data_IF_006749878572
#
_entry.id   IF_006749878572
#
_cell.length_a   1.000
_cell.length_b   1.000
_cell.length_c   1.000
_cell.angle_alpha   90.00
_cell.angle_beta   90.00
_cell.angle_gamma   90.00
#
_symmetry.space_group_name_H-M   'P 1'
#
loop_
_entity.id
_entity.type
_entity.pdbx_description
1 polymer ?
#
# COMPACT_ATOMS: atom_id res chain seq x y z
N UNK A 1 7.23 5.02 -29.88
CA UNK A 1 6.18 5.05 -28.49
C UNK A 1 6.74 3.95 -27.57
N UNK A 2 6.65 3.87 -26.53
CA UNK A 2 7.27 2.62 -25.42
C UNK A 2 6.23 1.82 -24.96
N UNK A 3 6.15 0.41 -25.69
CA UNK A 3 5.23 -0.56 -25.47
C UNK A 3 5.31 -1.61 -23.84
N UNK A 4 4.39 -1.30 -22.95
CA UNK A 4 4.65 -2.18 -21.46
C UNK A 4 3.78 -3.21 -21.36
N UNK A 5 4.12 -4.07 -20.90
CA UNK A 5 3.25 -5.55 -20.47
C UNK A 5 3.48 -5.22 -18.95
N UNK A 6 2.24 -4.95 -18.62
CA UNK A 6 1.93 -4.61 -16.65
C UNK A 6 1.20 -6.23 -16.29
N UNK A 7 2.91 -6.65 -16.00
CA UNK A 7 2.67 -8.04 -14.97
C UNK A 7 2.35 -7.78 -13.68
N UNK A 8 1.06 -7.43 -13.36
CA UNK A 8 0.26 -7.13 -11.83
C UNK A 8 0.09 -8.83 -11.25
N UNK A 9 -0.25 -8.53 -9.80
CA UNK A 9 -0.35 -9.75 -9.22
C UNK A 9 -1.72 -10.22 -8.69
N UNK A 10 -2.55 -8.94 -9.25
CA UNK A 10 -3.82 -8.81 -8.89
C UNK A 10 -4.49 -8.25 -10.36
N UNK A 11 -5.73 -8.47 -10.18
CA UNK A 11 -6.62 -7.30 -11.18
C UNK A 11 -7.01 -6.59 -10.01
N UNK A 12 -7.72 -5.65 -10.85
CA UNK A 12 -8.93 -4.31 -10.60
C UNK A 12 -9.01 -3.94 -9.01
N UNK A 13 -9.23 -5.10 -8.27
CA UNK A 13 -9.35 -5.79 -7.14
C UNK A 13 -8.38 -5.29 -6.13
N UNK A 14 -7.50 -5.92 -6.81
CA UNK A 14 -6.18 -6.07 -5.70
C UNK A 14 -5.72 -4.34 -5.38
N UNK A 15 -5.99 -3.95 -4.56
CA UNK A 15 -5.29 -2.54 -3.94
C UNK A 15 -3.83 -2.41 -4.10
N UNK A 16 -2.75 -3.46 -3.85
CA UNK A 16 -1.62 -3.15 -4.36
C UNK A 16 -1.61 -2.93 -5.76
N UNK A 17 -2.03 -3.38 -6.83
CA UNK A 17 -2.12 -3.70 -7.88
C UNK A 17 -2.65 -2.12 -8.63
N UNK A 18 -3.95 -1.76 -8.05
CA UNK A 18 -4.66 -0.92 -8.72
C UNK A 18 -3.93 0.78 -7.92
N UNK A 19 -3.06 0.35 -6.45
CA UNK A 19 -2.28 2.13 -6.61
C UNK A 19 -0.90 2.28 -6.79
N UNK A 20 0.13 1.05 -7.42
CA UNK A 20 1.02 0.75 -8.27
C UNK A 20 1.04 0.98 -9.49
N UNK A 21 -0.15 0.58 -10.18
CA UNK A 21 0.08 0.33 -11.65
C UNK A 21 -0.98 0.76 -12.35
N UNK A 22 -2.22 0.33 -11.98
CA UNK A 22 -3.58 0.77 -12.54
C UNK A 22 -3.90 2.12 -12.58
N UNK A 23 -3.98 2.82 -11.93
CA UNK A 23 -4.22 4.20 -11.45
C UNK A 23 -3.44 5.15 -12.30
N UNK A 24 -2.17 4.55 -13.26
CA UNK A 24 -1.13 5.50 -14.05
C UNK A 24 -1.68 5.18 -15.33
N UNK A 25 -2.85 4.87 -15.73
CA UNK A 25 -3.19 4.32 -17.21
C UNK A 25 -3.65 5.33 -17.57
N UNK A 26 -4.54 6.35 -17.15
CA UNK A 26 -4.65 7.44 -18.12
C UNK A 26 -3.68 8.25 -18.26
N UNK A 27 -2.80 8.33 -17.00
CA UNK A 27 -1.59 9.25 -17.21
C UNK A 27 -0.53 8.77 -18.40
N UNK A 28 -0.08 7.50 -18.26
CA UNK A 28 0.81 6.61 -19.22
C UNK A 28 -0.06 7.01 -20.56
N UNK A 29 -1.48 6.68 -20.98
CA UNK A 29 -1.59 6.91 -22.29
C UNK A 29 -1.24 8.10 -22.51
N UNK A 30 -2.02 9.06 -21.86
CA UNK A 30 -1.80 10.73 -22.33
C UNK A 30 -0.29 11.36 -22.98
N UNK A 31 0.60 10.43 -21.83
CA UNK A 31 2.51 10.70 -22.39
C UNK A 31 2.48 9.64 -23.53
N UNK A 32 1.55 9.38 -24.30
CA UNK A 32 1.87 8.32 -25.35
C UNK A 32 3.25 6.65 -25.33
N UNK A 33 2.71 6.23 -23.81
CA UNK A 33 3.28 5.03 -23.41
C UNK A 33 1.86 3.79 -23.33
N UNK A 34 2.06 3.24 -24.53
CA UNK A 34 1.33 1.68 -24.32
C UNK A 34 1.28 0.89 -23.80
N UNK A 35 -0.05 0.30 -23.10
CA UNK A 35 0.12 -0.87 -21.94
C UNK A 35 -0.99 -1.62 -22.23
N UNK A 36 -0.59 -3.24 -21.80
CA UNK A 36 -1.17 -4.33 -21.62
C UNK A 36 -1.02 -4.66 -20.49
N UNK A 37 -2.19 -5.32 -20.46
CA UNK A 37 -2.22 -5.30 -18.45
C UNK A 37 -2.70 -7.19 -18.71
N UNK A 38 -1.92 -7.71 -17.95
CA UNK A 38 -1.92 -9.45 -17.72
C UNK A 38 -1.62 -9.73 -15.83
N UNK A 39 -3.04 -9.69 -15.08
CA UNK A 39 -2.79 -10.08 -14.03
C UNK A 39 -2.56 -11.59 -13.59
N UNK A 40 -1.95 -11.90 -12.67
CA UNK A 40 -1.75 -12.68 -12.35
C UNK A 40 -2.53 -13.55 -11.38
N UNK A 41 -3.82 -12.95 -10.87
CA UNK A 41 -5.04 -13.42 -10.13
C UNK A 41 -5.79 -12.72 -11.06
N UNK A 42 -7.26 -13.50 -11.18
CA UNK A 42 -8.43 -12.61 -11.39
C UNK A 42 -9.02 -12.37 -10.22
N UNK A 43 -10.14 -11.01 -10.46
CA UNK A 43 -11.07 -10.73 -9.26
C UNK A 43 -11.51 -12.05 -8.08
N UNK A 44 -11.89 -13.15 -9.13
CA UNK A 44 -12.56 -14.18 -8.45
C UNK A 44 -12.05 -15.10 -7.53
N UNK A 45 -10.07 -14.72 -7.32
CA UNK A 45 -9.42 -15.63 -6.90
C UNK A 45 -9.60 -14.32 -5.02
N UNK A 46 -9.36 -13.12 -5.17
CA UNK A 46 -9.48 -12.15 -4.27
C UNK A 46 -10.90 -12.17 -3.19
N UNK A 47 -12.11 -12.80 -4.24
CA UNK A 47 -13.05 -12.88 -3.78
C UNK A 47 -13.31 -13.93 -2.59
N UNK A 48 -12.86 -15.69 -3.71
CA UNK A 48 -12.60 -16.57 -2.50
C UNK A 48 -12.11 -16.77 -1.36
N UNK A 49 -11.02 -15.79 -1.41
CA UNK A 49 -9.63 -15.63 -0.61
C UNK A 49 -10.53 -14.78 0.75
N UNK A 50 -11.10 -13.88 0.51
CA UNK A 50 -11.68 -13.19 1.61
C UNK A 50 -13.35 -13.46 2.13
N UNK A 51 -14.14 -14.83 1.34
CA UNK A 51 -14.60 -15.53 1.76
C UNK A 51 -13.92 -16.79 2.68
N UNK A 52 -12.86 -16.84 2.89
CA UNK A 52 -11.98 -17.81 3.50
C UNK A 52 -12.21 -19.51 2.63
N UNK A 53 -12.69 -19.69 1.21
CA UNK A 53 -12.33 -20.77 0.35
C UNK A 53 -11.25 -21.30 0.09
N UNK A 54 -11.33 -22.22 -0.32
CA UNK A 54 -10.07 -22.94 -0.80
C UNK A 54 -9.32 -22.69 -2.38
N UNK A 55 -8.63 -21.51 -2.39
CA UNK A 55 -8.26 -21.03 -3.75
C UNK A 55 -6.74 -21.52 -3.71
N UNK A 56 -6.40 -22.92 -4.02
CA UNK A 56 -5.19 -23.53 -4.28
C UNK A 56 -5.65 -23.98 -6.08
N UNK A 57 -6.91 -24.82 -6.02
CA UNK A 57 -6.61 -24.57 -7.91
C UNK A 57 -6.39 -23.58 -8.69
N UNK A 58 -7.22 -22.06 -8.05
CA UNK A 58 -6.82 -21.14 -8.17
C UNK A 58 -5.56 -20.34 -8.27
N UNK A 59 -4.71 -20.93 -7.93
CA UNK A 59 -3.57 -20.40 -7.82
C UNK A 59 -2.72 -20.82 -8.82
N UNK A 60 -2.80 -22.54 -8.58
CA UNK A 60 -2.39 -23.57 -9.87
C UNK A 60 -2.47 -22.88 -11.20
N UNK A 61 -3.95 -22.77 -11.19
CA UNK A 61 -4.03 -22.27 -12.89
C UNK A 61 -3.54 -21.16 -13.23
N UNK A 62 -3.37 -19.82 -12.49
CA UNK A 62 -2.90 -18.80 -13.14
C UNK A 62 -1.30 -19.09 -12.79
N UNK A 63 -0.62 -19.68 -11.79
CA UNK A 63 0.82 -19.91 -12.28
C UNK A 63 1.06 -20.63 -13.43
N UNK A 64 0.51 -21.45 -14.04
CA UNK A 64 0.45 -22.41 -15.22
C UNK A 64 0.04 -20.97 -16.65
N UNK A 65 -1.00 -20.41 -16.02
CA UNK A 65 -1.77 -19.49 -17.26
C UNK A 65 -0.52 -18.28 -17.25
N UNK A 66 0.82 -17.78 -16.21
CA UNK A 66 1.56 -16.91 -16.57
C UNK A 66 2.75 -17.56 -17.39
N UNK A 67 2.86 -18.74 -17.31
CA UNK A 67 4.11 -19.66 -17.68
C UNK A 67 3.71 -19.40 -18.91
N UNK A 68 2.67 -19.90 -19.22
CA UNK A 68 2.05 -20.17 -20.73
C UNK A 68 2.56 -18.95 -21.74
N UNK A 69 1.20 -17.70 -21.33
CA UNK A 69 1.65 -16.09 -21.67
C UNK A 69 3.02 -16.06 -21.67
N UNK A 70 4.10 -16.29 -20.96
CA UNK A 70 5.32 -15.46 -20.91
C UNK A 70 6.14 -15.47 -22.27
N UNK A 71 5.31 -16.71 -23.06
CA UNK A 71 5.73 -16.97 -24.33
C UNK A 71 5.56 -15.98 -25.42
N UNK A 72 4.13 -15.38 -25.46
CA UNK A 72 3.85 -14.47 -26.01
C UNK A 72 4.32 -13.59 -25.88
N UNK A 73 4.63 -12.81 -24.30
CA UNK A 73 4.39 -11.97 -23.91
C UNK A 73 6.13 -11.16 -23.97
N UNK A 74 6.62 -12.50 -23.65
CA UNK A 74 8.68 -11.87 -23.91
C UNK A 74 8.76 -12.48 -25.50
N UNK A 75 7.74 -12.46 -26.64
CA UNK A 75 7.72 -12.38 -28.03
C UNK A 75 8.88 -11.30 -28.22
N UNK A 76 10.15 -11.29 -29.31
CA UNK A 76 10.57 -10.13 -29.38
C UNK A 76 9.87 -9.37 -30.25
N UNK A 77 10.26 -7.69 -29.85
CA UNK A 77 9.30 -6.79 -30.75
C UNK A 77 7.88 -6.20 -30.34
N UNK A 78 7.24 -6.76 -29.12
CA UNK A 78 5.95 -7.33 -28.68
C UNK A 78 5.91 -6.22 -27.55
N UNK A 79 6.42 -6.40 -26.73
CA UNK A 79 6.82 -4.76 -25.42
C UNK A 79 8.44 -4.49 -25.76
N UNK A 80 8.77 -3.25 -25.50
CA UNK A 80 9.87 -2.69 -24.94
C UNK A 80 10.67 -3.29 -23.04
N UNK A 81 9.34 -2.99 -22.50
CA UNK A 81 9.65 -3.06 -21.24
C UNK A 81 8.56 -4.02 -20.50
N UNK A 82 9.27 -4.97 -19.40
CA UNK A 82 8.41 -5.78 -18.64
C UNK A 82 8.05 -4.80 -17.40
N UNK A 83 7.07 -4.44 -16.61
CA UNK A 83 6.51 -4.32 -15.42
C UNK A 83 6.02 -5.37 -14.56
N UNK A 84 7.00 -5.58 -13.82
CA UNK A 84 6.57 -6.57 -12.85
C UNK A 84 6.12 -6.28 -11.53
N UNK A 85 4.76 -6.57 -11.15
CA UNK A 85 4.66 -6.01 -9.80
C UNK A 85 5.09 -7.14 -8.92
N UNK A 86 6.15 -6.72 -7.57
CA UNK A 86 6.53 -7.84 -6.65
C UNK A 86 7.91 -8.67 -7.77
N UNK A 87 6.86 -10.11 -8.28
CA UNK A 87 7.89 -11.43 -8.64
C UNK A 87 6.44 -11.71 -9.90
N UNK A 88 7.61 -12.56 -10.80
CA UNK A 88 6.91 -13.01 -11.94
C UNK A 88 5.57 -14.47 -11.28
N UNK A 89 6.30 -15.48 -10.55
CA UNK A 89 5.83 -16.43 -10.06
C UNK A 89 6.15 -17.11 -8.67
N UNK A 90 5.28 -16.28 -7.59
CA UNK A 90 5.37 -16.60 -6.44
C UNK A 90 5.30 -17.95 -5.89
N UNK A 91 6.38 -18.38 -5.07
CA UNK A 91 6.29 -19.31 -4.79
C UNK A 91 7.26 -20.38 -5.49
N UNK A 92 7.72 -20.33 -6.37
CA UNK A 92 8.60 -21.28 -7.76
C UNK A 92 9.94 -21.06 -7.13
N UNK A 93 10.98 -21.41 -7.74
CA UNK A 93 12.14 -20.85 -7.51
C UNK A 93 12.56 -19.94 -8.55
N UNK A 94 13.77 -19.57 -8.37
CA UNK A 94 14.47 -18.63 -9.17
C UNK A 94 14.72 -18.96 -10.91
N UNK A 95 14.92 -20.06 -10.88
CA UNK A 95 15.59 -20.56 -12.21
C UNK A 95 14.44 -20.71 -13.08
N UNK A 96 13.27 -20.64 -12.61
CA UNK A 96 12.31 -20.75 -13.77
C UNK A 96 12.00 -19.26 -14.01
N UNK A 97 11.95 -18.42 -13.16
CA UNK A 97 11.51 -16.83 -13.63
C UNK A 97 12.72 -16.26 -14.51
N UNK A 98 14.09 -17.04 -14.17
CA UNK A 98 15.19 -16.47 -15.05
C UNK A 98 14.96 -17.02 -16.46
N UNK A 99 14.28 -18.38 -16.69
CA UNK A 99 14.28 -18.91 -18.08
C UNK A 99 13.41 -18.01 -18.60
N UNK A 100 12.48 -17.39 -17.76
CA UNK A 100 11.21 -16.88 -19.02
C UNK A 100 11.68 -15.70 -19.13
N UNK A 101 12.39 -15.27 -18.38
CA UNK A 101 12.90 -13.43 -18.61
C UNK A 101 14.16 -13.35 -19.49
N UNK A 102 14.47 -14.36 -19.51
CA UNK A 102 15.90 -14.42 -20.73
C UNK A 102 15.85 -14.22 -22.15
N UNK A 103 14.45 -13.89 -22.46
CA UNK A 103 14.23 -14.04 -23.61
C UNK A 103 14.79 -12.36 -24.65
N UNK A 104 14.93 -11.61 -23.57
CA UNK A 104 15.44 -10.17 -24.54
C UNK A 104 14.86 -9.24 -24.21
N UNK A 105 13.65 -9.41 -23.36
CA UNK A 105 12.80 -7.77 -22.99
C UNK A 105 12.91 -7.60 -22.10
N UNK A 106 13.55 -6.44 -21.70
CA UNK A 106 14.23 -5.36 -20.47
C UNK A 106 13.04 -5.64 -19.29
N UNK A 107 13.06 -5.73 -17.94
CA UNK A 107 12.40 -6.05 -17.01
C UNK A 107 12.40 -4.49 -16.13
N UNK A 108 11.35 -4.16 -15.13
CA UNK A 108 11.70 -3.65 -14.26
C UNK A 108 11.18 -4.49 -12.62
N UNK A 109 11.18 -3.89 -11.54
CA UNK A 109 9.89 -4.28 -11.13
C UNK A 109 9.63 -3.33 -9.87
N UNK A 110 8.51 -4.03 -9.29
CA UNK A 110 7.82 -2.65 -8.71
C UNK A 110 7.36 -3.29 -6.93
N UNK A 111 8.11 -2.90 -5.85
CA UNK A 111 7.96 -2.96 -4.72
C UNK A 111 7.03 -2.15 -3.76
N UNK A 112 5.87 -2.51 -2.64
CA UNK A 112 5.22 -1.89 -1.89
C UNK A 112 5.22 -3.26 -0.97
N UNK A 113 6.19 -3.57 -0.48
CA UNK A 113 5.43 -4.26 0.63
C UNK A 113 7.33 -5.74 0.26
N UNK A 114 7.89 -5.85 1.58
CA UNK A 114 8.68 -6.52 1.82
C UNK A 114 8.92 -8.32 1.53
N UNK A 115 8.23 -8.45 0.56
CA UNK A 115 7.74 -9.57 0.27
C UNK A 115 9.18 -10.82 0.24
N UNK A 116 10.27 -10.37 -0.01
CA UNK A 116 11.69 -11.08 0.08
C UNK A 116 11.10 -11.40 1.34
N UNK A 117 10.95 -11.29 2.44
CA UNK A 117 10.84 -11.89 4.19
C UNK A 117 9.76 -12.79 4.14
N UNK A 118 8.68 -13.52 3.15
CA UNK A 118 8.14 -14.51 2.67
C UNK A 118 9.18 -15.69 2.44
N UNK A 119 10.35 -15.60 1.91
CA UNK A 119 11.30 -16.64 1.44
C UNK A 119 12.65 -16.47 2.58
N UNK A 120 13.00 -15.07 3.11
CA UNK A 120 14.70 -14.99 3.15
C UNK A 120 14.18 -15.51 4.89
N UNK A 121 12.80 -15.08 6.01
CA UNK A 121 12.53 -15.01 7.39
C UNK A 121 11.44 -16.31 6.98
N UNK A 122 11.44 -17.54 6.23
CA UNK A 122 10.32 -18.73 6.37
C UNK A 122 11.04 -19.41 7.44
N UNK A 123 10.14 -20.18 8.28
CA UNK A 123 9.92 -20.81 9.19
C UNK A 123 10.86 -22.19 8.26
N UNK A 124 10.37 -22.90 7.01
CA UNK A 124 10.97 -23.67 6.14
C UNK A 124 12.04 -23.43 5.33
N UNK A 125 13.03 -24.28 6.07
CA UNK A 125 14.67 -24.59 5.95
C UNK A 125 14.78 -24.55 4.11
N UNK A 126 13.76 -25.11 4.18
CA UNK A 126 13.46 -25.64 2.25
C UNK A 126 13.38 -24.63 1.19
N UNK A 127 12.67 -23.81 2.17
CA UNK A 127 11.64 -21.93 1.13
C UNK A 127 13.15 -21.77 1.83
N UNK A 128 13.56 -21.36 2.51
CA UNK A 128 14.76 -20.57 3.20
C UNK A 128 15.68 -20.51 2.23
N UNK A 129 16.35 -21.94 1.97
CA UNK A 129 17.76 -22.60 1.89
C UNK A 129 17.31 -22.31 0.13
N UNK A 130 16.03 -22.79 -0.70
CA UNK A 130 15.91 -22.55 -2.55
C UNK A 130 15.25 -21.01 -3.10
N UNK A 131 14.89 -20.51 -1.88
CA UNK A 131 14.02 -19.10 -2.42
C UNK A 131 14.48 -17.63 -1.53
N UNK A 132 15.25 -18.33 -0.69
CA UNK A 132 15.69 -17.21 0.04
C UNK A 132 16.38 -15.76 -0.22
N UNK A 133 17.56 -15.87 -1.63
CA UNK A 133 17.85 -15.27 -2.24
C UNK A 133 17.09 -15.10 -3.50
N UNK A 134 15.77 -15.48 -3.93
CA UNK A 134 15.13 -15.35 -4.97
C UNK A 134 14.77 -13.94 -5.37
N UNK A 135 14.14 -12.78 -4.61
CA UNK A 135 14.15 -11.49 -4.83
C UNK A 135 15.23 -11.08 -4.78
N UNK A 136 16.39 -10.92 -4.36
CA UNK A 136 17.68 -10.11 -4.84
C UNK A 136 18.31 -10.73 -5.97
N UNK A 137 17.99 -11.90 -6.37
CA UNK A 137 18.49 -12.41 -7.76
C UNK A 137 17.39 -11.51 -9.22
N UNK A 138 16.60 -11.45 -8.65
CA UNK A 138 15.58 -10.66 -9.23
C UNK A 138 15.87 -9.31 -9.71
N UNK A 139 16.00 -8.33 -8.60
CA UNK A 139 16.22 -7.47 -8.33
C UNK A 139 17.68 -6.96 -8.97
N UNK A 140 18.59 -7.67 -8.67
CA UNK A 140 20.22 -7.98 -9.65
C UNK A 140 20.13 -8.07 -11.08
N UNK A 141 18.68 -8.90 -11.44
CA UNK A 141 18.96 -8.55 -13.10
C UNK A 141 17.69 -8.11 -13.44
N UNK A 142 16.96 -7.11 -12.79
CA UNK A 142 16.27 -6.09 -13.50
C UNK A 142 16.51 -4.77 -13.97
N UNK A 143 16.51 -3.87 -15.35
CA UNK A 143 16.95 -2.65 -15.21
C UNK A 143 16.43 -1.73 -14.16
N UNK A 144 15.59 -1.46 -13.49
CA UNK A 144 15.27 -0.81 -12.53
C UNK A 144 14.06 -1.43 -12.10
N UNK A 145 14.63 -1.14 -10.27
CA UNK A 145 13.74 -1.40 -9.23
C UNK A 145 12.86 0.03 -8.64
N UNK A 146 11.31 -0.14 -8.72
CA UNK A 146 11.18 0.80 -8.39
C UNK A 146 10.57 0.56 -6.79
N UNK A 147 10.64 0.96 -5.69
CA UNK A 147 10.77 0.67 -4.16
C UNK A 147 9.28 2.03 -3.54
N UNK A 148 8.67 1.77 -3.15
CA UNK A 148 7.61 2.06 -2.53
C UNK A 148 8.09 2.90 -1.09
N UNK A 149 9.11 2.71 -0.69
CA UNK A 149 9.83 3.07 0.69
C UNK A 149 11.63 2.71 0.57
N UNK A 150 12.46 3.92 1.75
CA UNK A 150 13.51 3.69 1.75
C UNK A 150 14.29 2.20 2.13
N UNK A 151 13.21 1.56 3.06
CA UNK A 151 13.53 0.38 3.21
C UNK A 151 14.14 -0.54 2.28
N UNK A 152 12.64 -0.63 1.27
CA UNK A 152 12.87 -1.70 0.16
C UNK A 152 13.88 -1.04 -1.10
N UNK A 153 14.38 0.28 -1.07
CA UNK A 153 15.00 0.61 -1.81
C UNK A 153 16.78 0.28 -1.50
N UNK A 154 17.10 0.48 0.27
CA UNK A 154 18.35 -0.38 0.82
C UNK A 154 18.27 -1.98 0.07
N UNK A 155 17.46 -2.18 0.19
CA UNK A 155 17.57 -3.93 -0.06
C UNK A 155 17.90 -4.15 -1.76
N UNK A 156 17.28 -3.44 -2.35
CA UNK A 156 17.72 -3.59 -3.77
C UNK A 156 18.83 -3.23 -3.93
N UNK A 157 19.53 -2.16 -3.33
CA UNK A 157 20.72 -1.50 -3.66
C UNK A 157 21.64 -3.18 -3.34
N UNK A 158 21.29 -3.44 -1.95
CA UNK A 158 22.16 -4.64 -1.51
C UNK A 158 22.24 -5.45 -2.15
N UNK A 159 21.13 -6.22 -2.86
CA UNK A 159 21.14 -7.09 -3.95
C UNK A 159 21.78 -6.66 -5.32
N UNK A 160 22.25 -5.43 -5.42
CA UNK A 160 22.98 -5.43 -6.85
C UNK A 160 21.84 -4.96 -8.05
N UNK A 161 21.20 -4.35 -7.52
CA UNK A 161 20.38 -3.66 -8.41
C UNK A 161 20.85 -2.74 -9.24
N UNK A 162 21.03 -2.69 -10.57
CA UNK A 162 21.62 -1.32 -11.18
C UNK A 162 21.49 -0.23 -11.30
N UNK A 163 19.57 -0.30 -11.12
CA UNK A 163 18.89 1.31 -10.93
C UNK A 163 17.55 1.01 -9.62
N UNK A 164 17.97 1.59 -9.13
CA UNK A 164 16.61 1.50 -8.13
C UNK A 164 16.41 2.99 -7.48
N UNK A 165 15.01 3.49 -7.85
CA UNK A 165 14.15 4.63 -7.58
C UNK A 165 13.33 4.45 -6.61
N UNK A 166 12.85 5.54 -5.66
CA UNK A 166 11.99 5.00 -4.44
C UNK A 166 10.69 6.16 -4.75
N UNK A 167 9.70 5.43 -4.93
CA UNK A 167 8.64 6.16 -5.22
C UNK A 167 7.44 5.57 -4.12
N UNK A 168 7.04 6.76 -3.26
CA UNK A 168 5.76 6.23 -2.40
C UNK A 168 4.62 5.72 -3.44
N UNK A 169 3.70 4.84 -2.45
CA UNK A 169 2.35 5.24 -3.42
C UNK A 169 1.54 6.31 -3.30
N UNK A 170 0.80 6.23 -4.27
CA UNK A 170 0.61 7.55 -4.94
C UNK A 170 -1.22 7.54 -4.59
N UNK A 171 -1.73 8.64 -4.83
CA UNK A 171 -3.70 8.60 -3.96
C UNK A 171 -3.95 9.09 -5.84
N UNK A 172 -5.05 8.84 -5.98
CA UNK A 172 -6.14 9.92 -7.33
C UNK A 172 -6.75 10.75 -5.99
N UNK A 173 -5.42 12.23 -6.04
CA UNK A 173 -6.55 13.31 -5.08
C UNK A 173 -7.49 14.18 -5.51
N UNK A 174 -8.69 13.74 -6.73
CA UNK A 174 -9.56 14.12 -7.29
C UNK A 174 -10.87 13.51 -6.65
N UNK A 175 -10.64 12.16 -6.45
CA UNK A 175 -11.50 11.45 -5.53
C UNK A 175 -11.97 12.39 -3.95
N UNK A 176 -10.52 12.97 -3.58
CA UNK A 176 -10.88 13.40 -2.28
C UNK A 176 -11.09 15.08 -2.14
N UNK A 177 -10.65 15.41 -3.57
CA UNK A 177 -11.10 16.53 -3.72
C UNK A 177 -12.37 17.01 -3.80
N UNK A 178 -13.46 16.06 -4.40
CA UNK A 178 -14.35 16.24 -4.73
C UNK A 178 -15.59 15.93 -3.17
N UNK A 179 -14.96 15.50 -2.37
CA UNK A 179 -15.48 15.59 -1.04
C UNK A 179 -15.26 16.87 -0.40
N UNK A 180 -16.44 17.09 1.08
CA UNK A 180 -16.46 18.11 1.49
C UNK A 180 -15.33 17.77 2.76
N UNK A 181 -14.69 19.00 3.16
CA UNK A 181 -13.93 19.03 4.19
C UNK A 181 -14.13 18.27 5.72
N UNK A 182 -13.77 17.64 6.22
CA UNK A 182 -14.54 17.02 7.59
C UNK A 182 -14.62 18.02 8.25
N UNK A 183 -15.67 17.76 9.29
CA UNK A 183 -16.15 18.79 10.37
C UNK A 183 -15.49 18.39 11.56
N UNK A 184 -14.63 18.92 12.25
CA UNK A 184 -13.97 18.99 13.47
C UNK A 184 -14.91 19.90 14.63
N UNK A 185 -16.17 19.02 14.81
CA UNK A 185 -16.73 19.61 16.13
C UNK A 185 -15.95 19.61 17.76
N UNK A 186 -16.13 20.02 18.64
CA UNK A 186 -16.15 19.69 20.04
C UNK A 186 -16.92 18.46 20.30
N UNK A 187 -15.75 17.62 21.05
CA UNK A 187 -16.31 16.56 21.13
C UNK A 187 -17.08 15.99 22.30
N UNK A 188 -18.26 15.78 22.62
CA UNK A 188 -19.39 15.64 23.53
C UNK A 188 -19.72 13.86 23.58
N UNK A 189 -20.61 13.94 24.34
CA UNK A 189 -21.33 12.40 24.25
C UNK A 189 -22.53 11.92 23.42
N UNK A 190 -22.82 13.51 22.82
CA UNK A 190 -23.52 13.08 21.41
C UNK A 190 -22.69 13.71 20.13
N UNK A 191 -21.73 14.01 20.29
CA UNK A 191 -20.39 13.99 19.35
C UNK A 191 -19.16 13.24 19.47
N UNK A 192 -19.27 12.16 19.62
CA UNK A 192 -17.40 11.44 19.92
C UNK A 192 -16.62 11.99 18.86
N UNK A 193 -15.11 11.65 19.13
CA UNK A 193 -14.70 11.24 18.56
C UNK A 193 -14.66 10.25 17.30
N UNK A 194 -14.77 10.25 16.38
CA UNK A 194 -14.63 9.27 14.99
C UNK A 194 -13.27 9.06 14.58
N UNK A 195 -12.53 7.89 15.22
CA UNK A 195 -11.27 7.67 14.49
C UNK A 195 -11.76 6.59 13.45
N UNK A 196 -10.62 6.75 12.64
CA UNK A 196 -11.09 5.68 11.34
C UNK A 196 -9.98 4.64 11.13
N UNK A 197 -9.80 3.79 10.45
CA UNK A 197 -9.17 2.50 10.09
C UNK A 197 -9.76 2.24 8.92
N UNK A 198 -8.76 2.21 7.54
CA UNK A 198 -9.29 0.93 6.80
C UNK A 198 -8.41 0.56 5.96
N UNK A 199 -8.70 -0.81 6.19
CA UNK A 199 -7.73 -2.08 5.80
C UNK A 199 -8.60 -3.55 5.02
N UNK A 200 -7.98 -4.51 4.89
CA UNK A 200 -8.49 -5.44 5.09
C UNK A 200 -8.78 -6.63 6.47
N UNK A 201 -9.35 -7.43 6.40
CA UNK A 201 -9.46 -8.45 7.33
C UNK A 201 -8.22 -9.05 7.82
N UNK A 202 -7.41 -9.36 7.06
CA UNK A 202 -5.90 -10.02 7.52
C UNK A 202 -4.80 -8.82 8.12
N UNK A 203 -5.33 -7.29 7.97
CA UNK A 203 -4.42 -6.39 8.88
C UNK A 203 -5.44 -5.65 9.83
N UNK A 204 -6.93 -6.27 10.00
CA UNK A 204 -7.33 -6.03 11.50
C UNK A 204 -6.92 -6.73 12.68
N UNK A 205 -5.75 -7.01 12.29
CA UNK A 205 -5.06 -7.80 13.99
C UNK A 205 -4.42 -6.65 14.00
N UNK A 206 -3.76 -5.77 13.62
CA UNK A 206 -2.99 -4.39 13.89
C UNK A 206 -4.15 -3.23 14.89
N UNK A 207 -4.80 -3.55 14.93
CA UNK A 207 -5.61 -2.48 16.11
C UNK A 207 -5.82 -3.22 17.19
N UNK A 208 -5.33 -4.36 17.32
CA UNK A 208 -5.39 -4.68 19.24
C UNK A 208 -4.02 -3.86 19.54
N UNK A 209 -2.97 -3.69 19.24
CA UNK A 209 -2.15 -2.63 19.38
C UNK A 209 -2.34 -1.36 19.79
N UNK A 210 -3.32 -0.77 19.52
CA UNK A 210 -4.23 0.32 20.12
C UNK A 210 -5.19 0.26 20.77
N UNK A 211 -5.71 -1.13 21.75
CA UNK A 211 -6.57 -1.38 22.07
C UNK A 211 -7.21 -0.62 23.63
N UNK A 212 -5.50 -0.99 24.43
CA UNK A 212 -5.56 -0.40 26.03
C UNK A 212 -5.77 1.00 25.65
N UNK A 213 -4.68 1.85 24.44
CA UNK A 213 -4.71 3.69 24.75
C UNK A 213 -6.09 3.48 24.02
N UNK A 214 -7.21 3.28 23.41
CA UNK A 214 -8.55 3.49 23.41
C UNK A 214 -9.55 3.16 24.53
N UNK A 215 -9.23 2.35 25.49
CA UNK A 215 -10.20 1.94 26.49
C UNK A 215 -9.99 2.79 27.56
N UNK A 216 -8.66 3.41 27.44
CA UNK A 216 -8.06 4.18 28.39
C UNK A 216 -8.70 5.71 28.18
N UNK A 217 -8.89 5.87 26.67
CA UNK A 217 -8.93 7.19 26.42
C UNK A 217 -10.75 7.19 26.87
N UNK A 218 -11.65 5.79 26.51
CA UNK A 218 -13.07 6.15 26.45
C UNK A 218 -13.31 6.07 27.86
N UNK A 219 -12.71 5.58 28.64
CA UNK A 219 -12.92 6.15 30.31
C UNK A 219 -13.29 7.44 30.70
N UNK A 220 -13.00 8.30 29.93
CA UNK A 220 -12.64 9.93 29.80
C UNK A 220 -13.23 10.90 29.17
N UNK A 221 -13.39 9.87 27.83
CA UNK A 221 -13.72 10.76 26.80
C UNK A 221 -14.73 9.91 25.51
N UNK A 222 -15.63 10.41 25.67
CA UNK A 222 -16.84 9.84 23.89
C UNK A 222 -15.53 9.60 23.38
N UNK A 223 -15.57 8.42 22.45
CA UNK A 223 -14.43 7.62 21.35
C UNK A 223 -14.87 6.81 20.70
N UNK A 224 -15.01 6.80 19.42
CA UNK A 224 -15.66 5.37 18.43
C UNK A 224 -14.50 5.24 17.44
N UNK A 225 -14.32 3.96 17.66
CA UNK A 225 -13.14 3.42 16.05
C UNK A 225 -14.17 3.07 14.74
N UNK A 226 -13.92 3.66 13.64
CA UNK A 226 -14.95 3.30 12.89
C UNK A 226 -14.23 2.29 11.86
N UNK A 227 -14.64 1.35 11.14
CA UNK A 227 -13.60 0.14 10.44
C UNK A 227 -13.80 -0.33 9.17
N UNK A 228 -13.25 0.01 8.02
CA UNK A 228 -13.59 0.21 6.61
C UNK A 228 -13.04 -0.76 5.86
N UNK A 229 -13.83 -2.03 6.00
CA UNK A 229 -12.99 -3.06 5.14
C UNK A 229 -12.30 -3.99 5.63
N UNK A 230 -12.25 -3.92 6.78
CA UNK A 230 -11.63 -5.17 7.65
C UNK A 230 -12.83 -5.24 8.75
N UNK A 231 -12.72 -6.32 9.61
CA UNK A 231 -13.51 -6.14 11.15
C UNK A 231 -13.52 -5.77 11.92
N UNK A 232 -14.83 -5.36 12.45
CA UNK A 232 -14.85 -4.54 13.80
C UNK A 232 -14.35 -4.91 15.15
N UNK A 233 -14.07 -4.18 16.07
CA UNK A 233 -13.36 -4.91 17.27
C UNK A 233 -14.40 -4.48 18.11
N UNK A 234 -14.93 -5.95 19.19
CA UNK A 234 -15.75 -5.64 20.14
C UNK A 234 -14.92 -5.11 21.19
N UNK A 235 -14.52 -4.41 22.14
CA UNK A 235 -13.83 -3.47 22.94
C UNK A 235 -14.37 -3.30 23.60
N UNK A 236 -14.88 -3.87 24.95
CA UNK A 236 -15.99 -3.35 26.24
C UNK A 236 -16.60 -2.07 26.03
N UNK A 237 -15.55 -1.10 25.84
CA UNK A 237 -15.98 0.47 26.44
C UNK A 237 -15.74 1.35 25.22
N UNK A 238 -15.62 0.64 23.88
CA UNK A 238 -15.14 1.41 22.94
C UNK A 238 -16.35 0.70 21.92
N UNK A 239 -17.03 1.80 21.28
CA UNK A 239 -17.83 1.58 19.93
C UNK A 239 -17.56 1.40 18.94
N UNK A 240 -17.10 -0.18 18.27
CA UNK A 240 -16.77 -0.30 17.07
C UNK A 240 -17.80 -0.53 15.86
N UNK A 241 -17.67 0.46 14.74
CA UNK A 241 -18.34 0.41 13.70
C UNK A 241 -17.69 -0.32 12.64
N UNK A 242 -18.27 -1.27 11.68
CA UNK A 242 -17.80 -1.65 10.83
C UNK A 242 -18.44 -1.26 9.05
N UNK A 243 -17.84 -0.35 8.87
CA UNK A 243 -17.81 0.16 7.60
C UNK A 243 -17.60 -0.92 5.83
N UNK A 244 -18.38 -1.62 4.88
CA UNK A 244 -18.11 -2.39 4.12
C UNK A 244 -17.13 -0.80 3.09
N UNK A 245 -16.08 -2.05 2.45
CA UNK A 245 -15.37 -0.98 1.50
C UNK A 245 -15.89 -1.23 0.04
N UNK A 246 -15.69 0.34 -0.51
CA UNK A 246 -15.94 0.08 -2.14
C UNK A 246 -15.02 1.32 -2.24
N UNK A 247 -14.19 1.26 -3.54
CA UNK A 247 -13.84 2.43 -3.70
C UNK A 247 -14.84 3.75 -4.42
N UNK A 248 -15.65 3.11 -4.55
CA UNK A 248 -16.35 4.63 -5.11
C UNK A 248 -16.77 5.20 -3.59
N UNK A 249 -16.84 4.74 -2.20
CA UNK A 249 -17.46 5.49 -1.01
C UNK A 249 -16.43 6.02 -0.10
N UNK A 250 -15.35 5.11 -0.15
CA UNK A 250 -13.75 5.28 0.55
C UNK A 250 -13.57 6.91 1.18
N UNK A 251 -13.50 7.82 0.31
CA UNK A 251 -13.03 8.83 -0.06
C UNK A 251 -14.63 9.91 1.00
N UNK A 252 -15.33 9.37 0.91
CA UNK A 252 -16.70 9.94 1.71
C UNK A 252 -16.89 9.70 3.23
N UNK A 253 -16.19 8.14 3.05
CA UNK A 253 -16.64 8.00 4.66
C UNK A 253 -15.24 7.90 5.40
N UNK A 254 -14.37 8.04 4.97
CA UNK A 254 -12.96 9.22 5.11
C UNK A 254 -13.90 10.28 5.56
N UNK A 255 -13.60 11.59 5.13
CA UNK A 255 -14.37 12.66 5.32
C UNK A 255 -14.99 13.02 6.38
N UNK A 256 -16.06 11.78 6.80
CA UNK A 256 -16.92 12.19 8.30
C UNK A 256 -16.11 11.79 9.25
N UNK A 257 -15.37 11.64 9.05
CA UNK A 257 -14.54 10.70 10.29
C UNK A 257 -13.54 11.96 10.66
N UNK A 258 -12.67 11.84 12.22
CA UNK A 258 -12.07 13.37 12.85
C UNK A 258 -10.62 12.98 12.73
N UNK A 259 -10.14 11.74 12.69
CA UNK A 259 -8.50 10.85 13.01
C UNK A 259 -8.67 9.59 12.42
N UNK A 260 -7.44 9.74 11.42
CA UNK A 260 -6.92 8.63 10.63
C UNK A 260 -5.98 8.25 11.56
N UNK A 261 -5.45 6.62 11.46
CA UNK A 261 -4.66 5.85 12.78
C UNK A 261 -4.21 4.65 11.96
N UNK A 262 -2.88 4.72 11.85
CA UNK A 262 -2.16 3.33 11.20
C UNK A 262 -0.78 2.94 12.02
N UNK A 263 -1.71 1.89 13.30
CA UNK A 263 -1.15 1.09 14.12
C UNK A 263 -0.10 -0.07 12.88
N UNK A 264 0.93 -0.45 13.56
CA UNK A 264 2.13 -1.00 12.46
C UNK A 264 2.54 -1.50 14.03
N UNK A 265 2.88 -2.94 14.04
CA UNK A 265 4.15 -3.78 14.48
C UNK A 265 6.02 -3.47 14.43
N UNK A 266 6.64 -3.07 15.04
CA UNK A 266 8.12 -2.67 15.31
C UNK A 266 8.58 -4.02 14.63
N UNK A 267 8.73 -4.45 13.14
CA UNK A 267 9.36 -5.67 12.87
C UNK A 267 10.01 -5.93 11.12
N UNK A 268 11.09 -6.45 10.74
CA UNK A 268 11.29 -6.55 9.17
C UNK A 268 10.09 -6.39 8.47
N UNK A 269 9.20 -7.22 8.63
CA UNK A 269 7.75 -7.14 7.78
C UNK A 269 7.08 -5.46 7.25
N UNK A 270 6.61 -5.37 8.49
CA UNK A 270 6.00 -3.59 9.13
C UNK A 270 6.87 -2.87 8.20
N UNK A 271 8.25 -2.57 8.25
CA UNK A 271 9.11 -1.70 7.68
C UNK A 271 9.16 -1.47 6.38
N UNK A 272 8.71 -2.45 5.55
CA UNK A 272 8.22 -2.75 4.18
C UNK A 272 7.40 -2.65 3.46
N UNK A 273 6.23 -1.70 4.54
CA UNK A 273 5.04 -0.78 4.55
C UNK A 273 5.32 0.37 3.96
N UNK A 274 4.30 0.92 2.90
CA UNK A 274 4.57 2.23 2.16
C UNK A 274 3.81 3.09 3.07
N UNK A 275 3.08 3.10 3.65
CA UNK A 275 2.35 4.07 4.75
C UNK A 275 0.93 4.61 3.57
N UNK A 276 0.68 3.97 2.92
CA UNK A 276 -0.94 4.12 1.47
C UNK A 276 -1.80 4.76 2.90
N UNK A 277 -2.14 4.48 3.98
CA UNK A 277 -3.32 4.58 4.49
C UNK A 277 -3.01 5.50 5.17
N UNK A 278 -1.98 6.33 5.58
CA UNK A 278 -2.07 7.56 6.25
C UNK A 278 -1.80 8.61 4.88
N UNK A 279 -1.74 8.20 3.99
CA UNK A 279 -1.79 9.09 2.81
C UNK A 279 -3.04 9.46 2.34
N UNK A 280 -3.84 8.46 2.47
CA UNK A 280 -5.66 8.35 2.14
C UNK A 280 -5.95 9.39 3.48
N UNK A 281 -5.72 8.89 4.48
CA UNK A 281 -6.61 9.83 5.49
C UNK A 281 -5.79 11.58 5.67
N UNK A 282 -4.93 11.61 5.49
CA UNK A 282 -3.90 13.38 4.77
C UNK A 282 -5.39 13.74 3.58
N UNK A 283 -4.93 13.08 2.35
CA UNK A 283 -6.12 13.35 1.03
C UNK A 283 -7.36 13.81 1.65
N UNK A 284 -7.57 12.86 2.72
CA UNK A 284 -9.11 13.50 3.24
C UNK A 284 -9.52 14.50 3.87
N UNK A 285 -8.17 14.96 4.46
CA UNK A 285 -8.00 16.07 5.47
C UNK A 285 -8.11 15.80 6.84
N UNK A 286 -7.47 14.78 7.28
CA UNK A 286 -8.03 13.97 8.56
C UNK A 286 -6.55 14.11 9.34
N UNK A 287 -6.22 14.99 10.13
CA UNK A 287 -5.13 14.07 10.93
C UNK A 287 -4.77 12.87 11.20
N UNK A 288 -3.73 12.50 11.37
CA UNK A 288 -2.96 11.29 11.21
C UNK A 288 -2.31 10.69 12.56
N UNK A 289 -2.08 9.56 12.99
CA UNK A 289 -1.87 9.30 14.32
C UNK A 289 -1.37 7.67 13.79
N UNK A 290 0.33 7.52 13.46
CA UNK A 290 0.79 5.99 13.15
C UNK A 290 1.64 5.57 14.14
N UNK A 291 1.92 4.26 14.00
CA UNK A 291 2.98 3.57 14.88
C UNK A 291 4.12 4.53 14.07
N UNK A 292 5.38 4.77 15.15
CA UNK A 292 6.49 4.81 14.73
C UNK A 292 7.67 4.10 13.86
N UNK A 293 6.92 3.70 12.89
CA UNK A 293 7.67 2.10 11.87
C UNK A 293 7.91 2.72 10.85
N UNK A 294 8.81 2.04 9.83
CA UNK A 294 9.04 2.44 8.43
C UNK A 294 8.95 3.33 8.02
N UNK A 295 8.20 3.52 6.39
CA UNK A 295 7.54 4.58 6.09
C UNK A 295 6.74 5.73 6.96
N UNK A 296 6.21 5.40 8.24
CA UNK A 296 5.22 6.21 8.79
C UNK A 296 6.37 7.09 9.32
N UNK A 297 7.84 7.01 9.51
CA UNK A 297 8.25 8.12 9.86
C UNK A 297 8.15 8.89 9.07
N UNK A 298 8.51 8.92 7.57
CA UNK A 298 8.53 9.83 6.69
C UNK A 298 7.54 10.44 6.03
N UNK A 299 6.38 9.96 6.51
CA UNK A 299 4.49 10.64 6.07
C UNK A 299 4.31 11.71 7.08
N UNK A 300 4.57 11.02 8.45
CA UNK A 300 4.11 11.69 9.66
C UNK A 300 5.00 12.50 9.67
N UNK A 301 4.70 14.02 10.21
CA UNK A 301 5.53 15.04 11.02
C UNK A 301 5.32 15.56 12.09
N UNK A 302 5.32 15.28 13.20
CA UNK A 302 4.77 15.02 14.79
C UNK A 302 4.31 16.96 14.78
N UNK A 303 3.41 16.99 14.97
CA UNK A 303 2.65 18.23 15.44
C UNK A 303 2.71 19.27 14.10
N UNK A 304 2.88 19.02 12.90
CA UNK A 304 2.77 19.61 11.77
C UNK A 304 1.59 18.96 10.69
N UNK A 305 1.37 17.75 10.67
CA UNK A 305 0.60 16.98 9.70
C UNK A 305 -0.27 15.76 10.84
N UNK A 306 0.40 15.41 11.73
CA UNK A 306 -0.35 14.38 12.84
C UNK A 306 1.23 13.70 13.75
N UNK A 307 1.16 12.51 14.51
CA UNK A 307 1.49 12.21 15.74
C UNK A 307 2.06 10.96 15.23
N UNK A 308 2.99 10.70 15.95
CA UNK A 308 4.16 9.24 16.31
C UNK A 308 3.72 8.64 17.24
N UNK A 309 3.21 7.28 17.46
CA UNK A 309 3.54 6.67 18.80
C UNK A 309 4.02 5.30 18.75
N UNK A 310 4.87 5.23 19.61
CA UNK A 310 5.56 3.93 20.42
C UNK A 310 5.19 2.84 21.31
N UNK A 311 4.18 3.24 21.82
CA UNK A 311 3.47 2.52 23.08
C UNK A 311 1.90 3.20 23.31
N UNK A 312 1.46 2.47 24.18
CA UNK A 312 0.06 2.31 24.89
C UNK A 312 0.21 4.42 24.96
N UNK A 313 0.95 4.59 25.72
CA UNK A 313 0.57 5.91 26.48
C UNK A 313 1.07 7.12 25.24
N UNK A 314 1.75 6.98 24.14
CA UNK A 314 2.15 7.66 23.64
C UNK A 314 0.63 8.20 22.65
N UNK A 315 -0.06 6.96 22.56
CA UNK A 315 -0.99 6.33 21.46
C UNK A 315 -2.29 6.97 22.60
N UNK A 316 -1.90 7.19 23.62
CA UNK A 316 -3.63 7.46 24.45
C UNK A 316 -3.36 9.21 24.26
N UNK A 317 -1.82 9.89 24.82
CA UNK A 317 -1.50 10.98 24.94
C UNK A 317 -2.10 12.07 23.52
N UNK A 318 -2.01 11.49 21.95
CA UNK A 318 -1.96 11.68 20.89
C UNK A 318 -3.46 11.89 20.92
N UNK A 319 -3.91 10.57 21.15
CA UNK A 319 -5.90 10.89 20.82
C UNK A 319 -6.58 12.22 21.67
N UNK A 320 -5.75 12.25 23.37
CA UNK A 320 -6.78 13.16 24.29
C UNK A 320 -6.04 14.98 23.98
N UNK A 321 -5.10 14.59 23.25
CA UNK A 321 -4.54 15.84 22.45
C UNK A 321 -5.25 16.45 21.27
N UNK A 322 -5.56 15.46 21.05
CA UNK A 322 -6.32 15.75 19.31
C UNK A 322 -8.34 16.17 20.21
N UNK A 323 -8.67 14.99 21.26
CA UNK A 323 -9.78 15.40 21.83
C UNK A 323 -9.91 16.82 22.38
N UNK A 324 -8.73 17.51 22.44
CA UNK A 324 -8.87 18.89 23.08
C UNK A 324 -8.84 19.94 22.58
N UNK A 325 -8.22 19.98 21.18
CA UNK A 325 -8.60 20.76 20.45
C UNK A 325 -8.98 20.43 19.03
N UNK A 326 -10.07 20.93 18.37
CA UNK A 326 -10.97 21.00 17.50
C UNK A 326 -9.76 21.69 16.26
N UNK A 327 -9.37 23.49 16.47
CA UNK A 327 -8.59 23.83 15.65
C UNK A 327 -7.19 23.45 15.46
N UNK A 328 -6.58 22.33 16.52
CA UNK A 328 -5.23 21.44 16.19
C UNK A 328 -5.76 20.38 14.87
N UNK A 329 -7.10 19.83 14.99
CA UNK A 329 -7.41 18.56 14.32
C UNK A 329 -7.23 19.43 12.86
N UNK A 330 -8.21 20.55 12.61
CA UNK A 330 -8.55 21.17 11.56
C UNK A 330 -6.83 21.70 10.88
N UNK A 331 -5.82 22.64 11.61
CA UNK A 331 -4.88 22.49 11.08
C UNK A 331 -4.06 21.44 10.42
N UNK A 332 -3.76 19.94 11.58
CA UNK A 332 -2.71 19.23 11.23
C UNK A 332 -3.50 18.53 9.97
N UNK A 333 -4.96 18.54 9.56
CA UNK A 333 -5.90 18.12 8.48
C UNK A 333 -5.49 18.86 7.44
N UNK A 334 -5.70 20.09 7.42
CA UNK A 334 -5.18 20.97 6.26
C UNK A 334 -3.81 20.57 5.57
N UNK A 335 -2.44 20.71 6.89
CA UNK A 335 -1.71 20.67 6.27
C UNK A 335 -0.85 18.92 5.47
N UNK A 336 -1.59 17.97 6.52
CA UNK A 336 -1.82 16.87 5.48
C UNK A 336 -2.11 16.52 4.54
N UNK A 337 -3.48 17.13 4.12
CA UNK A 337 -3.96 17.26 2.93
C UNK A 337 -3.13 18.02 1.52
N UNK A 338 -2.15 19.48 2.20
CA UNK A 338 -1.25 20.07 1.22
C UNK A 338 -0.33 18.92 0.98
N UNK A 339 -0.02 18.61 2.21
CA UNK A 339 1.05 17.66 1.76
C UNK A 339 0.67 15.77 0.68
N UNK A 340 -0.33 15.33 0.98
CA UNK A 340 -0.85 14.08 0.12
C UNK A 340 -0.94 14.98 -1.54
N UNK A 341 -1.36 16.30 -1.36
CA UNK A 341 -1.90 17.05 -3.05
C UNK A 341 -0.38 16.90 -3.75
N UNK A 342 0.59 17.57 -2.61
CA UNK A 342 2.00 18.24 -3.84
C UNK A 342 2.84 16.71 -3.37
N UNK A 343 2.83 15.79 -2.75
CA UNK A 343 4.17 14.91 -2.53
C UNK A 343 3.69 13.38 -3.11
N UNK A 344 2.33 13.11 -2.83
CA UNK A 344 1.77 11.46 -2.93
C UNK A 344 0.63 11.70 -4.22
N UNK A 345 -0.26 12.67 -4.76
CA UNK A 345 -0.94 12.52 -5.76
C UNK A 345 -0.56 12.16 -7.33
N UNK A 346 -1.26 11.51 -7.60
CA UNK A 346 -0.89 11.09 -9.51
C UNK A 346 -0.68 12.28 -10.06
N UNK A 347 -0.89 13.07 -9.59
CA UNK A 347 -0.71 14.73 -10.51
C UNK A 347 1.17 15.02 -10.45
N UNK A 348 1.29 15.18 -9.10
CA UNK A 348 3.05 15.24 -8.23
C UNK A 348 3.75 14.00 -9.24
N UNK A 349 3.71 12.99 -8.76
CA UNK A 349 4.51 11.89 -9.00
C UNK A 349 4.29 11.29 -10.33
N UNK A 350 3.42 11.77 -11.06
CA UNK A 350 3.02 10.63 -12.57
C UNK A 350 4.42 11.31 -13.44
N UNK A 351 4.59 12.71 -13.75
CA UNK A 351 5.53 12.85 -14.61
C UNK A 351 7.07 12.55 -14.43
N UNK A 352 7.25 12.14 -13.31
CA UNK A 352 8.44 11.52 -12.75
C UNK A 352 8.42 9.82 -13.43
N UNK A 353 7.65 9.05 -13.19
CA UNK A 353 7.15 7.52 -13.44
C UNK A 353 7.25 7.55 -15.02
N UNK A 354 6.72 8.46 -15.57
CA UNK A 354 6.72 8.37 -16.84
C UNK A 354 7.87 8.57 -17.56
N UNK A 355 8.44 9.42 -17.22
CA UNK A 355 10.43 9.73 -17.68
C UNK A 355 10.87 8.09 -17.19
N UNK A 356 10.87 7.67 -16.08
CA UNK A 356 11.49 5.99 -15.41
C UNK A 356 11.31 5.30 -16.47
N UNK A 357 10.28 5.11 -16.73
CA UNK A 357 9.37 4.22 -17.93
C UNK A 357 10.11 4.06 -19.26
N UNK A 358 9.88 5.30 -19.75
CA UNK A 358 10.46 6.05 -20.84
C UNK A 358 12.15 5.51 -21.07
N UNK A 359 13.17 5.81 -20.46
CA UNK A 359 14.40 5.89 -19.94
C UNK A 359 14.66 4.04 -19.76
N UNK A 360 13.79 3.37 -19.23
CA UNK A 360 13.79 2.20 -18.43
C UNK A 360 13.20 0.94 -19.85
N UNK A 361 12.53 1.55 -20.89
CA UNK A 361 12.05 1.27 -22.05
C UNK A 361 13.36 1.56 -23.36
N UNK A 362 13.67 2.54 -23.22
CA UNK A 362 14.99 2.46 -24.56
C UNK A 362 16.22 0.96 -24.38
N UNK A 363 16.89 0.66 -25.89
CA UNK A 363 17.14 -0.94 -25.81
C UNK A 363 18.90 -0.40 -24.72
#
# INVERSE_FOLDING_TARGET
>A
MPRIALLTRYDSKGASSRVRTLQYLPTLHAAGIETEHFPLFGNDYLESLYHGENTTGLRIRALLNRIFSMRSITRKGRFDLLWIEKELLPYLPYGLEKWLLRRGVPYMLDFDDAIFHNYDQSDNILVRGLMGDKIDRLMAGSRLVLCGNGYLGERARRAGAPWVEVQPPTIDFEKYRQQPEPEQPVITDSRPLRVIWIGSPTTSKYLEIVREAFERVAAQYPIQLDVIGGDARQWPTVKSTHIPWSSSTEAGELSRSHVGIMPLEDNLWENGKCGFKLIQYMAAGLPVIGSAVGMNRDIVIPGENGFLATNTDTWAESLETLIASPELRVRLGHRGREDAENRYSIAAVGPRLVQLLREAAQP
#
